data_IF_492051794790
#
_entry.id   IF_492051794790
#
_cell.length_a   1.000
_cell.length_b   1.000
_cell.length_c   1.000
_cell.angle_alpha   90.00
_cell.angle_beta   90.00
_cell.angle_gamma   90.00
#
_symmetry.space_group_name_H-M   'P 1'
#
loop_
_entity.id
_entity.type
_entity.pdbx_description
1 polymer ?
#
# COMPACT_ATOMS: atom_id res chain seq x y z
N UNK A 1 -12.91 -14.48 14.97
CA UNK A 1 -13.95 -14.57 15.65
C UNK A 1 -14.90 -13.14 16.34
N UNK A 2 -14.84 -12.32 16.20
CA UNK A 2 -15.58 -10.93 15.95
C UNK A 2 -16.26 -11.11 14.31
N UNK A 3 -15.43 -10.91 13.83
CA UNK A 3 -16.13 -10.98 11.99
C UNK A 3 -16.63 -11.58 11.81
N UNK A 4 -16.76 -13.46 12.34
CA UNK A 4 -17.27 -14.48 11.79
C UNK A 4 -18.49 -14.64 12.44
N UNK A 5 -19.19 -13.89 13.29
CA UNK A 5 -20.11 -13.68 14.05
C UNK A 5 -20.91 -12.70 13.59
N UNK A 6 -20.74 -11.75 13.49
CA UNK A 6 -21.24 -10.48 12.33
C UNK A 6 -21.66 -11.00 10.97
N UNK A 7 -20.66 -11.85 10.36
CA UNK A 7 -20.71 -12.60 9.23
C UNK A 7 -22.06 -13.02 8.87
N UNK A 8 -22.61 -14.00 9.77
CA UNK A 8 -23.12 -15.04 10.36
C UNK A 8 -24.43 -14.16 10.55
N UNK A 9 -24.80 -13.44 10.96
CA UNK A 9 -25.79 -12.48 11.71
C UNK A 9 -26.34 -11.53 10.46
N UNK A 10 -25.40 -10.82 9.37
CA UNK A 10 -25.58 -9.95 8.20
C UNK A 10 -26.18 -11.14 7.22
N UNK A 11 -25.70 -12.53 7.36
CA UNK A 11 -26.56 -13.53 6.31
C UNK A 11 -27.51 -13.95 6.57
N UNK A 12 -27.57 -14.22 7.97
CA UNK A 12 -29.39 -14.62 8.29
C UNK A 12 -30.56 -13.30 8.05
N UNK A 13 -29.86 -12.14 8.69
CA UNK A 13 -30.63 -10.60 8.25
C UNK A 13 -30.79 -10.37 6.79
N UNK A 14 -30.24 -11.06 5.85
CA UNK A 14 -30.35 -10.59 4.35
C UNK A 14 -31.10 -12.03 4.19
N UNK A 15 -31.28 -13.36 4.41
CA UNK A 15 -32.25 -14.09 4.05
C UNK A 15 -33.82 -13.53 4.72
N UNK A 16 -33.49 -13.10 5.81
CA UNK A 16 -35.12 -12.55 6.25
C UNK A 16 -35.64 -11.79 5.05
N UNK A 17 -34.66 -10.85 4.65
CA UNK A 17 -35.43 -9.93 3.84
C UNK A 17 -35.57 -10.19 2.42
N UNK A 18 -34.99 -11.23 2.15
CA UNK A 18 -35.28 -12.18 0.30
C UNK A 18 -36.66 -12.80 1.18
N UNK A 19 -36.89 -14.04 1.93
CA UNK A 19 -38.56 -14.01 2.47
C UNK A 19 -39.14 -13.30 2.57
N UNK A 20 -39.20 -12.10 2.86
CA UNK A 20 -40.41 -11.25 2.74
C UNK A 20 -40.40 -10.50 1.38
N UNK A 21 -39.64 -10.79 0.21
CA UNK A 21 -39.98 -10.42 -1.08
C UNK A 21 -39.71 -9.24 -1.24
N UNK A 22 -38.90 -8.52 -0.46
CA UNK A 22 -38.18 -7.00 -0.07
C UNK A 22 -37.02 -6.39 -0.79
N UNK A 23 -36.49 -7.87 -1.12
CA UNK A 23 -35.07 -8.25 -2.21
C UNK A 23 -35.42 -9.28 -3.19
N UNK A 24 -34.89 -8.77 -4.40
CA UNK A 24 -35.00 -9.94 -5.50
C UNK A 24 -33.13 -10.05 -5.58
N UNK A 25 -32.91 -11.71 -5.84
CA UNK A 25 -31.86 -12.10 -6.50
C UNK A 25 -30.56 -11.76 -5.40
N UNK A 26 -29.35 -11.75 -5.71
CA UNK A 26 -28.09 -11.67 -4.70
C UNK A 26 -28.66 -10.12 -4.39
N UNK A 27 -28.08 -9.92 -3.06
CA UNK A 27 -28.20 -8.36 -2.44
C UNK A 27 -27.48 -7.80 -2.59
N UNK A 28 -27.49 -6.55 -3.44
CA UNK A 28 -26.86 -5.36 -3.65
C UNK A 28 -26.51 -4.74 -2.26
N UNK A 29 -25.42 -5.34 -2.24
CA UNK A 29 -24.47 -4.79 -0.73
C UNK A 29 -24.33 -3.43 -1.07
N UNK A 30 -24.08 -2.81 -1.86
CA UNK A 30 -23.34 -1.22 -2.10
C UNK A 30 -24.55 -0.31 -1.51
N UNK A 31 -25.75 -0.77 -1.43
CA UNK A 31 -27.23 -0.04 -0.96
C UNK A 31 -27.29 0.45 0.13
N UNK A 32 -27.04 -1.09 1.45
CA UNK A 32 -26.93 -0.49 3.00
C UNK A 32 -25.83 0.12 3.07
N UNK A 33 -24.49 0.00 2.50
CA UNK A 33 -23.49 0.70 2.74
C UNK A 33 -23.14 2.22 2.34
N UNK A 34 -24.19 2.36 1.15
CA UNK A 34 -24.25 3.94 0.58
C UNK A 34 -25.09 4.53 1.78
N UNK A 35 -26.03 3.51 2.03
CA UNK A 35 -27.27 4.58 3.30
C UNK A 35 -26.13 4.43 4.53
N UNK A 36 -25.20 3.68 4.95
CA UNK A 36 -24.97 4.07 6.25
C UNK A 36 -23.73 4.67 6.46
N UNK A 37 -22.82 4.83 5.21
CA UNK A 37 -21.36 5.80 4.77
C UNK A 37 -22.23 7.33 4.85
N UNK A 38 -23.40 7.52 4.32
CA UNK A 38 -23.87 8.49 4.31
C UNK A 38 -24.57 8.72 5.91
N UNK A 39 -25.38 8.00 6.71
CA UNK A 39 -25.91 7.96 7.89
C UNK A 39 -24.38 8.38 9.26
N UNK A 40 -23.66 7.14 8.63
CA UNK A 40 -21.86 7.72 9.44
C UNK A 40 -21.60 9.27 9.10
N UNK A 41 -20.94 9.62 8.02
CA UNK A 41 -20.64 10.37 7.57
C UNK A 41 -21.15 11.97 7.87
N UNK A 42 -22.26 11.86 8.14
CA UNK A 42 -23.83 12.48 8.47
C UNK A 42 -23.28 12.84 10.02
N UNK A 43 -23.30 12.18 10.74
CA UNK A 43 -22.93 12.12 12.15
C UNK A 43 -22.04 12.47 12.18
N UNK A 44 -20.72 12.36 11.86
CA UNK A 44 -19.52 12.82 11.77
C UNK A 44 -19.06 13.95 11.78
N UNK A 45 -19.71 14.56 10.97
CA UNK A 45 -19.91 15.81 10.17
C UNK A 45 -20.95 17.22 10.46
N UNK A 46 -21.84 16.02 11.67
CA UNK A 46 -22.80 16.84 11.83
C UNK A 46 -23.66 17.66 10.73
N UNK A 47 -24.08 16.46 9.61
CA UNK A 47 -25.04 17.12 8.47
C UNK A 47 -26.37 16.54 8.89
N UNK A 48 -27.60 17.46 8.39
CA UNK A 48 -28.72 16.71 8.44
C UNK A 48 -29.56 16.23 9.72
N UNK A 49 -30.94 16.06 9.57
CA UNK A 49 -31.81 15.05 10.32
C UNK A 49 -30.56 13.70 10.31
N UNK A 50 -31.01 12.52 10.87
CA UNK A 50 -30.96 11.16 11.11
C UNK A 50 -31.69 10.77 9.73
N UNK A 51 -30.86 10.11 8.66
CA UNK A 51 -31.47 9.18 7.71
C UNK A 51 -32.42 8.07 7.92
N UNK A 52 -32.19 7.17 9.40
CA UNK A 52 -33.41 7.20 9.99
C UNK A 52 -34.30 7.47 10.05
N UNK A 53 -34.80 9.00 10.46
CA UNK A 53 -35.88 9.33 10.74
C UNK A 53 -36.35 10.48 9.45
N UNK A 54 -35.65 10.09 8.42
CA UNK A 54 -36.20 10.24 6.91
C UNK A 54 -37.12 9.28 6.34
N UNK A 55 -38.36 10.55 5.74
CA UNK A 55 -39.19 9.90 5.03
C UNK A 55 -39.61 9.24 3.61
N UNK A 56 -38.71 10.16 2.64
CA UNK A 56 -38.34 9.24 1.58
C UNK A 56 -37.06 9.39 0.57
N UNK A 57 -36.65 8.98 -0.54
CA UNK A 57 -35.35 8.73 -1.08
C UNK A 57 -34.72 10.09 -0.87
N UNK A 58 -35.78 10.99 -1.49
CA UNK A 58 -35.47 12.52 -2.18
C UNK A 58 -34.95 13.12 -0.87
N UNK A 59 -35.10 13.09 0.71
CA UNK A 59 -34.49 13.11 1.49
C UNK A 59 -32.91 13.02 1.97
N UNK A 60 -33.17 11.13 1.41
CA UNK A 60 -31.60 11.15 1.56
C UNK A 60 -30.44 11.28 0.53
N UNK A 61 -31.05 11.53 -0.82
CA UNK A 61 -30.36 12.22 -1.97
C UNK A 61 -29.90 13.52 -1.27
N UNK A 62 -31.17 14.74 -0.69
CA UNK A 62 -30.63 15.50 -0.58
C UNK A 62 -29.26 16.18 0.79
N UNK A 63 -29.28 15.24 1.34
CA UNK A 63 -27.83 15.03 2.73
C UNK A 63 -26.91 14.30 1.71
N UNK A 64 -27.14 13.47 0.98
CA UNK A 64 -25.85 13.05 -0.31
C UNK A 64 -25.18 14.47 -0.95
N UNK A 65 -26.11 14.92 -1.43
CA UNK A 65 -25.33 16.20 -1.75
C UNK A 65 -24.91 17.34 -1.34
N UNK A 66 -25.74 17.45 -0.27
CA UNK A 66 -25.39 18.42 0.98
C UNK A 66 -23.55 18.00 1.72
N UNK A 67 -23.34 16.87 1.75
CA UNK A 67 -21.79 16.30 2.13
C UNK A 67 -20.90 16.40 0.94
N UNK A 68 -21.77 16.15 -0.16
CA UNK A 68 -21.08 15.89 -1.49
C UNK A 68 -20.27 17.52 -1.31
N UNK A 69 -20.94 18.29 -1.47
CA UNK A 69 -20.45 20.00 -1.31
C UNK A 69 -19.53 20.47 -0.33
N UNK A 70 -19.50 19.81 0.92
CA UNK A 70 -18.93 19.78 1.87
C UNK A 70 -17.91 19.40 2.20
N UNK A 71 -17.56 18.17 1.99
CA UNK A 71 -16.42 17.35 2.41
C UNK A 71 -15.56 17.40 0.89
N UNK A 72 -16.17 18.49 -0.60
CA UNK A 72 -15.46 18.85 -1.36
C UNK A 72 -15.16 17.34 -2.51
N UNK A 73 -16.12 16.99 -2.77
CA UNK A 73 -16.65 15.58 -3.69
C UNK A 73 -16.78 15.78 -4.92
N UNK A 74 -17.10 17.02 -5.32
CA UNK A 74 -17.53 17.73 -6.23
C UNK A 74 -17.01 16.82 -7.77
N UNK A 75 -15.81 16.78 -7.51
CA UNK A 75 -15.27 15.29 -8.69
C UNK A 75 -15.19 13.82 -8.28
N UNK A 76 -15.73 14.06 -7.10
CA UNK A 76 -15.00 12.07 -6.52
C UNK A 76 -16.40 11.64 -7.31
N UNK A 77 -16.33 10.71 -8.11
CA UNK A 77 -16.85 9.38 -8.99
C UNK A 77 -18.06 8.32 -8.42
N UNK A 78 -17.59 8.55 -6.36
CA UNK A 78 -18.18 7.86 -5.47
C UNK A 78 -19.71 8.28 -5.39
N UNK A 79 -19.38 9.79 -5.96
CA UNK A 79 -20.94 10.74 -5.01
C UNK A 79 -22.13 9.88 -6.46
N UNK A 80 -21.45 9.62 -7.91
CA UNK A 80 -22.60 9.29 -8.75
C UNK A 80 -22.62 8.13 -8.79
N UNK A 81 -21.92 7.29 -8.16
CA UNK A 81 -22.05 5.66 -7.90
C UNK A 81 -23.38 5.72 -6.71
N UNK A 82 -23.01 6.20 -5.58
CA UNK A 82 -23.65 6.12 -4.30
C UNK A 82 -25.61 6.64 -4.60
N UNK A 83 -25.03 7.92 -5.53
CA UNK A 83 -26.34 8.52 -5.67
C UNK A 83 -27.11 7.71 -6.55
N UNK A 84 -26.38 7.08 -7.88
CA UNK A 84 -27.13 5.97 -8.70
C UNK A 84 -28.19 5.16 -7.72
N UNK A 85 -27.41 4.19 -7.07
CA UNK A 85 -27.60 3.04 -6.05
C UNK A 85 -28.88 3.93 -5.56
N UNK A 86 -28.47 4.74 -4.61
CA UNK A 86 -29.85 5.86 -3.90
C UNK A 86 -31.19 5.89 -4.70
N UNK A 87 -31.04 6.29 -6.05
CA UNK A 87 -32.27 6.34 -6.77
C UNK A 87 -32.76 5.38 -7.26
N UNK A 88 -32.49 4.24 -7.27
CA UNK A 88 -33.63 2.97 -7.47
C UNK A 88 -33.98 2.39 -6.49
N UNK A 89 -34.39 3.26 -5.39
CA UNK A 89 -34.69 2.66 -3.74
C UNK A 89 -36.45 2.98 -3.49
N UNK A 90 -37.17 2.02 -3.45
CA UNK A 90 -38.33 1.85 -2.66
C UNK A 90 -38.29 2.44 -0.94
N UNK A 91 -38.86 3.46 -0.63
CA UNK A 91 -38.78 3.89 0.62
C UNK A 91 -38.75 3.15 2.09
N UNK A 92 -39.57 1.92 1.68
CA UNK A 92 -39.75 0.90 2.85
C UNK A 92 -38.35 0.55 3.25
N UNK A 93 -37.89 -0.07 2.02
CA UNK A 93 -36.37 -1.29 2.51
C UNK A 93 -35.34 -0.16 2.90
N UNK A 94 -35.18 1.26 2.65
CA UNK A 94 -34.63 2.47 3.12
C UNK A 94 -34.49 2.08 4.69
N UNK A 95 -35.57 1.79 5.63
CA UNK A 95 -36.37 1.88 6.38
C UNK A 95 -35.60 1.00 7.28
N UNK A 96 -35.34 -0.11 7.08
CA UNK A 96 -35.30 -1.50 7.26
C UNK A 96 -33.13 -1.56 7.49
N UNK A 97 -32.97 -1.24 6.51
CA UNK A 97 -31.44 -1.28 6.43
C UNK A 97 -30.60 -0.01 7.15
N UNK A 98 -31.35 0.93 7.74
CA UNK A 98 -31.24 2.02 8.55
C UNK A 98 -31.52 1.43 9.80
N UNK A 99 -31.99 0.65 10.05
CA UNK A 99 -32.60 0.07 11.92
C UNK A 99 -31.56 -1.20 12.48
N UNK A 100 -30.43 -1.75 10.99
CA UNK A 100 -29.64 -2.50 11.10
C UNK A 100 -27.86 -2.56 11.52
N UNK A 101 -27.89 -0.84 11.49
CA UNK A 101 -26.46 -0.85 10.99
C UNK A 101 -25.78 0.14 12.06
N UNK A 102 -25.50 -0.81 13.17
CA UNK A 102 -24.52 -0.70 13.91
C UNK A 102 -22.78 -0.26 13.37
N UNK A 103 -22.08 0.30 14.12
CA UNK A 103 -20.59 0.69 13.58
C UNK A 103 -20.22 -0.34 13.24
N UNK A 104 -20.00 -1.65 13.57
CA UNK A 104 -19.20 -2.44 13.58
C UNK A 104 -19.86 -3.51 12.05
N UNK A 105 -21.09 -3.20 11.93
CA UNK A 105 -21.59 -4.09 10.58
C UNK A 105 -21.12 -3.38 9.60
N UNK A 106 -20.96 -1.78 8.94
CA UNK A 106 -20.23 -1.24 8.11
C UNK A 106 -19.32 -1.30 8.06
N UNK A 107 -18.30 -1.39 9.49
CA UNK A 107 -16.90 -1.67 8.45
C UNK A 107 -16.61 -2.75 7.55
N UNK A 108 -17.13 -3.77 8.25
CA UNK A 108 -17.42 -4.80 6.93
C UNK A 108 -18.12 -4.77 6.56
N UNK A 109 -19.26 -4.52 6.01
CA UNK A 109 -19.97 -4.31 5.02
C UNK A 109 -19.05 -3.53 4.32
N UNK A 110 -18.23 -2.25 4.28
CA UNK A 110 -17.92 -0.98 3.52
C UNK A 110 -16.28 -1.86 2.61
N UNK A 111 -16.21 -2.63 3.87
CA UNK A 111 -15.03 -3.54 3.42
C UNK A 111 -14.82 -4.29 2.31
N UNK A 112 -16.02 -5.30 2.32
CA UNK A 112 -16.67 -5.94 1.46
C UNK A 112 -17.10 -5.46 -0.01
N UNK A 113 -17.59 -4.32 0.03
CA UNK A 113 -17.77 -4.19 -0.85
C UNK A 113 -16.81 -3.32 -1.60
N UNK A 114 -15.94 -2.49 -0.77
CA UNK A 114 -14.74 -2.03 -1.41
C UNK A 114 -13.81 -3.34 -1.90
N UNK A 115 -14.27 -4.39 -1.33
CA UNK A 115 -13.16 -5.88 -1.89
C UNK A 115 -13.12 -6.14 -3.03
N UNK A 116 -14.80 -5.84 -3.61
CA UNK A 116 -15.88 -6.49 -4.91
C UNK A 116 -14.78 -5.77 -5.76
N UNK A 117 -14.94 -4.13 -5.78
CA UNK A 117 -14.83 -3.28 -6.80
C UNK A 117 -13.75 -3.08 -6.61
N UNK A 118 -12.78 -3.35 -5.96
CA UNK A 118 -10.68 -3.46 -5.76
C UNK A 118 -10.50 -5.03 -7.14
N UNK A 119 -11.57 -6.40 -6.84
CA UNK A 119 -11.38 -7.45 -7.47
C UNK A 119 -12.19 -7.19 -9.11
N UNK A 120 -13.27 -6.11 -8.98
CA UNK A 120 -13.89 -6.10 -10.30
C UNK A 120 -12.95 -5.42 -11.29
N UNK A 121 -12.51 -5.94 -12.49
CA UNK A 121 -11.32 -5.30 -13.56
C UNK A 121 -11.99 -3.76 -13.75
N UNK A 122 -13.37 -3.10 -13.16
CA UNK A 122 -13.52 -1.50 -13.66
C UNK A 122 -12.26 -0.92 -13.44
N UNK A 123 -12.10 -1.12 -12.57
CA UNK A 123 -10.60 -0.30 -11.44
C UNK A 123 -9.25 -0.71 -11.25
N UNK A 124 -8.81 -1.71 -12.42
CA UNK A 124 -7.37 -1.95 -12.52
C UNK A 124 -5.81 -1.53 -11.81
N UNK A 125 -6.54 -0.17 -11.44
CA UNK A 125 -5.28 1.28 -10.88
C UNK A 125 -5.30 0.82 -9.13
N UNK A 126 -6.25 0.55 -8.85
CA UNK A 126 -6.26 0.81 -7.40
C UNK A 126 -5.72 -0.85 -6.81
N UNK A 127 -4.51 -0.61 -6.50
CA UNK A 127 -3.46 -1.78 -5.98
C UNK A 127 -3.70 -1.93 -4.77
N UNK A 128 -4.42 -2.83 -4.03
CA UNK A 128 -4.51 -2.90 -2.53
C UNK A 128 -3.42 -3.71 -2.38
N UNK A 129 -2.94 -3.58 -0.97
CA UNK A 129 -1.47 -4.16 -0.33
C UNK A 129 -2.35 -5.27 0.03
N UNK A 130 -1.82 -6.63 0.23
CA UNK A 130 -1.92 -7.83 1.05
C UNK A 130 -2.20 -7.39 2.77
N UNK A 131 -3.03 -7.88 3.65
CA UNK A 131 -3.51 -7.48 4.88
C UNK A 131 -2.15 -8.01 5.37
N UNK A 132 -1.41 -9.08 5.64
CA UNK A 132 -0.52 -9.24 6.19
C UNK A 132 0.92 -8.70 5.65
N UNK A 133 0.42 -7.93 4.79
CA UNK A 133 1.82 -7.11 4.26
C UNK A 133 2.03 -5.74 4.53
N UNK A 134 0.62 -5.45 4.62
CA UNK A 134 0.11 -4.32 5.28
C UNK A 134 0.56 -4.15 6.86
N UNK A 135 -0.13 -5.05 7.60
CA UNK A 135 0.32 -5.50 9.13
C UNK A 135 1.90 -5.09 9.36
N UNK A 136 2.84 -5.98 8.21
CA UNK A 136 4.13 -6.04 8.79
C UNK A 136 4.63 -4.42 8.36
N UNK A 137 4.32 -4.04 7.63
CA UNK A 137 4.50 -2.42 7.53
C UNK A 137 4.63 -1.40 7.99
N UNK A 138 3.15 -1.74 8.36
CA UNK A 138 3.01 -0.55 9.97
C UNK A 138 3.82 -1.04 11.32
N UNK A 139 3.76 -2.12 11.11
CA UNK A 139 5.14 -2.99 12.57
C UNK A 139 6.40 -2.26 12.65
N UNK A 140 6.67 -1.79 11.68
CA UNK A 140 8.30 -1.42 11.39
C UNK A 140 8.93 -0.33 12.05
N UNK A 141 7.37 0.59 11.85
CA UNK A 141 8.23 1.84 12.70
C UNK A 141 8.27 1.56 13.79
N UNK A 142 7.14 0.83 14.81
CA UNK A 142 7.44 0.83 16.16
C UNK A 142 6.38 1.15 16.76
N UNK A 143 6.04 1.50 17.94
CA UNK A 143 5.11 2.52 18.94
C UNK A 143 6.11 3.84 19.27
N UNK A 144 5.89 4.72 19.29
CA UNK A 144 6.79 5.95 20.11
C UNK A 144 6.09 6.62 20.07
N UNK A 145 6.01 7.90 21.54
CA UNK A 145 5.11 8.77 21.87
C UNK A 145 5.53 9.82 20.96
N UNK A 146 5.93 9.68 19.85
CA UNK A 146 6.47 10.73 18.69
C UNK A 146 5.95 10.59 17.66
N UNK A 147 5.14 9.06 17.67
CA UNK A 147 4.78 8.58 16.29
C UNK A 147 3.36 8.88 15.41
N UNK A 148 2.49 10.08 15.80
CA UNK A 148 1.22 10.81 15.70
C UNK A 148 0.52 11.32 14.51
N UNK A 149 1.87 11.40 13.43
CA UNK A 149 1.29 11.29 11.78
C UNK A 149 2.34 10.39 10.99
N UNK A 150 0.82 9.87 10.35
CA UNK A 150 1.67 8.84 9.10
C UNK A 150 1.20 9.26 7.75
N UNK A 151 2.04 9.19 7.34
CA UNK A 151 1.86 10.12 5.65
C UNK A 151 1.79 8.66 4.61
N UNK A 152 0.91 8.67 3.49
CA UNK A 152 0.85 8.00 2.31
C UNK A 152 0.98 8.46 1.17
N UNK A 153 2.26 9.03 0.50
CA UNK A 153 2.44 9.93 -0.99
C UNK A 153 1.29 9.04 -2.12
N UNK A 154 0.81 8.21 -1.88
CA UNK A 154 0.27 6.95 -2.95
C UNK A 154 -1.12 5.85 -2.13
N UNK A 155 -1.56 6.51 -1.50
CA UNK A 155 -2.34 6.10 -0.11
C UNK A 155 -3.51 4.90 -0.92
N UNK A 156 -3.99 5.07 -2.65
CA UNK A 156 -4.65 4.03 -2.71
C UNK A 156 -6.18 4.09 -1.81
N UNK A 157 -6.72 3.55 -1.77
CA UNK A 157 -8.33 3.25 -1.13
C UNK A 157 -7.40 3.43 0.48
N UNK A 158 -6.42 3.77 1.03
CA UNK A 158 -6.36 3.66 2.30
C UNK A 158 -5.86 2.55 3.28
N UNK A 159 -5.47 1.44 2.43
CA UNK A 159 -5.57 0.35 3.49
C UNK A 159 -3.88 0.22 4.41
N UNK A 160 -2.97 0.99 3.93
CA UNK A 160 -2.02 1.18 4.82
C UNK A 160 -2.40 1.70 6.40
N UNK A 161 -3.18 2.88 5.89
CA UNK A 161 -3.85 3.14 6.96
C UNK A 161 -4.47 2.38 7.66
N UNK A 162 -5.30 1.37 7.70
CA UNK A 162 -6.54 0.66 8.42
C UNK A 162 -5.12 -0.03 8.75
N UNK A 163 -3.61 -0.86 8.43
CA UNK A 163 -3.00 -1.64 9.10
C UNK A 163 -2.84 -0.83 10.14
N UNK A 164 -2.44 0.88 9.87
CA UNK A 164 -1.75 1.81 10.90
C UNK A 164 -2.35 1.57 12.07
N UNK A 165 -3.43 2.18 11.89
CA UNK A 165 -4.36 2.11 13.07
C UNK A 165 -5.00 1.02 14.31
N UNK A 166 -4.13 0.10 13.64
CA UNK A 166 -4.56 -1.32 14.89
C UNK A 166 -2.81 -0.74 15.64
N UNK A 167 -1.85 -0.02 15.05
CA UNK A 167 -0.55 0.02 15.78
C UNK A 167 -0.74 1.29 16.46
N UNK A 168 -1.51 2.34 15.85
CA UNK A 168 -0.87 3.58 16.52
C UNK A 168 -2.46 4.07 16.73
N UNK A 169 -2.79 4.78 18.00
CA UNK A 169 -3.73 5.36 18.51
C UNK A 169 -5.03 5.95 17.24
N UNK A 170 -5.87 5.33 16.86
CA UNK A 170 -6.85 6.53 15.98
C UNK A 170 -7.02 7.90 16.39
N UNK A 171 -7.00 8.17 17.59
CA UNK A 171 -7.91 9.29 18.57
C UNK A 171 -6.30 10.12 18.25
N UNK A 172 -5.26 10.14 18.13
CA UNK A 172 -4.08 11.04 18.57
C UNK A 172 -3.16 11.33 17.21
N UNK A 173 -3.37 9.84 16.41
CA UNK A 173 -3.12 9.60 14.86
C UNK A 173 -3.80 10.72 13.75
N UNK A 174 -2.81 11.67 13.15
CA UNK A 174 -2.96 11.98 11.98
C UNK A 174 -3.05 11.29 10.72
N UNK A 175 -3.67 11.30 10.12
CA UNK A 175 -3.56 10.39 8.60
C UNK A 175 -3.11 11.11 7.57
N UNK A 176 -2.06 11.46 6.78
CA UNK A 176 -2.42 12.09 6.00
C UNK A 176 -2.10 11.49 4.50
N UNK A 177 -3.11 11.51 3.08
CA UNK A 177 -2.98 10.70 2.05
C UNK A 177 -2.57 11.87 0.98
N UNK A 178 -2.37 11.22 -0.55
CA UNK A 178 -2.45 11.81 -1.84
C UNK A 178 -2.38 10.97 -2.14
N UNK A 179 -3.74 10.52 -3.30
CA UNK A 179 -3.97 9.87 -4.49
C UNK A 179 -4.28 10.75 -5.42
N UNK A 180 -4.19 10.28 -6.58
CA UNK A 180 -4.42 10.52 -7.94
C UNK A 180 -5.53 10.14 -8.33
N UNK A 181 -6.34 8.94 -8.08
CA UNK A 181 -7.28 8.54 -8.88
C UNK A 181 -8.52 9.09 -7.63
N UNK A 182 -9.41 9.76 -8.25
CA UNK A 182 -10.44 10.60 -7.52
C UNK A 182 -11.08 9.43 -6.32
N UNK A 183 -11.73 8.17 -7.20
CA UNK A 183 -12.22 7.23 -6.71
C UNK A 183 -11.88 6.66 -5.50
N UNK A 184 -10.48 6.32 -5.32
CA UNK A 184 -9.42 5.58 -4.33
C UNK A 184 -9.53 6.69 -3.17
N UNK A 185 -9.01 7.82 -3.47
CA UNK A 185 -8.71 9.09 -3.20
C UNK A 185 -10.41 9.09 -1.74
N UNK A 186 -11.48 9.15 -2.06
CA UNK A 186 -12.36 9.15 -1.89
C UNK A 186 -12.88 7.99 -0.55
N UNK A 187 -12.15 6.99 -1.45
CA UNK A 187 -12.90 5.48 -1.01
C UNK A 187 -11.65 5.56 0.58
N UNK A 188 -10.54 6.24 0.66
CA UNK A 188 -9.77 6.30 1.27
C UNK A 188 -10.41 7.22 2.30
N UNK A 189 -10.76 8.58 2.25
CA UNK A 189 -11.52 9.26 3.12
C UNK A 189 -12.62 8.47 3.43
N UNK A 190 -13.74 7.83 3.16
CA UNK A 190 -14.47 7.01 3.73
C UNK A 190 -13.78 6.19 4.33
N UNK A 191 -13.21 5.09 4.32
CA UNK A 191 -12.56 3.80 4.68
C UNK A 191 -12.01 4.56 6.29
N UNK A 192 -11.41 5.49 5.93
CA UNK A 192 -10.66 6.20 7.58
C UNK A 192 -11.55 6.75 8.54
N UNK A 193 -12.69 7.21 7.69
CA UNK A 193 -13.93 7.59 8.44
C UNK A 193 -14.55 6.74 9.34
N UNK A 194 -15.06 5.56 8.73
CA UNK A 194 -15.94 4.48 9.31
C UNK A 194 -14.89 3.66 10.25
N UNK A 195 -13.79 3.06 10.01
CA UNK A 195 -13.13 3.00 10.74
C UNK A 195 -12.23 3.77 11.62
N UNK A 196 -12.94 4.80 12.34
CA UNK A 196 -12.47 5.65 13.51
C UNK A 196 -11.59 6.49 13.60
N UNK A 197 -11.03 7.08 11.89
CA UNK A 197 -10.16 7.89 12.37
C UNK A 197 -9.96 9.21 12.47
N UNK A 198 -9.96 9.85 13.60
CA UNK A 198 -10.46 11.34 14.15
C UNK A 198 -9.92 12.81 13.38
N UNK A 199 -8.70 11.90 12.61
CA UNK A 199 -7.74 13.14 12.14
C UNK A 199 -7.56 12.76 10.92
N UNK A 200 -7.84 13.07 9.79
CA UNK A 200 -7.92 12.60 8.50
C UNK A 200 -7.47 13.76 7.61
N UNK A 201 -6.28 13.90 6.75
CA UNK A 201 -6.44 14.64 5.83
C UNK A 201 -5.41 14.02 4.23
N UNK A 202 -6.81 13.75 3.71
CA UNK A 202 -6.68 12.67 2.45
C UNK A 202 -6.71 13.60 1.53
N UNK A 203 -5.85 14.07 0.26
CA UNK A 203 -6.06 14.69 -1.19
C UNK A 203 -5.80 14.18 -2.41
N UNK A 204 -6.58 14.98 -3.18
CA UNK A 204 -6.44 14.42 -4.42
C UNK A 204 -5.31 15.18 -4.94
N UNK A 205 -4.24 14.62 -5.88
CA UNK A 205 -3.14 15.22 -6.34
C UNK A 205 -2.69 14.44 -7.16
N UNK A 206 -1.51 14.69 -8.07
CA UNK A 206 -0.66 14.27 -9.10
C UNK A 206 -0.72 12.95 -8.57
N UNK A 207 -0.29 11.94 -9.16
CA UNK A 207 0.73 10.91 -8.77
C UNK A 207 2.18 11.95 -9.27
N UNK A 208 2.97 11.28 -8.11
CA UNK A 208 4.30 11.77 -8.36
C UNK A 208 4.82 12.77 -9.68
N UNK A 209 4.44 13.84 -9.75
CA UNK A 209 4.96 15.09 -10.79
C UNK A 209 5.90 15.98 -9.81
N UNK A 210 6.62 17.00 -10.31
CA UNK A 210 7.42 18.17 -9.93
C UNK A 210 6.39 18.54 -9.04
N UNK A 211 7.12 18.76 -7.64
CA UNK A 211 6.73 19.73 -6.53
C UNK A 211 5.71 20.52 -8.04
N UNK A 212 4.78 20.59 -7.51
CA UNK A 212 3.80 21.30 -7.74
C UNK A 212 3.86 22.54 -6.72
N UNK A 213 4.71 23.49 -7.18
CA UNK A 213 5.08 24.65 -6.28
C UNK A 213 3.97 25.08 -5.61
N UNK A 214 2.85 25.41 -6.11
CA UNK A 214 1.22 25.49 -5.08
C UNK A 214 1.05 24.77 -4.15
N UNK A 215 1.32 23.22 -4.80
CA UNK A 215 1.13 22.59 -3.32
C UNK A 215 1.78 23.43 -2.26
N UNK A 216 1.18 23.49 -1.03
CA UNK A 216 2.08 24.07 -0.03
C UNK A 216 2.80 22.90 1.01
N UNK A 217 2.37 21.82 0.74
CA UNK A 217 2.96 21.04 1.71
C UNK A 217 4.85 20.66 1.50
N UNK A 218 4.36 20.50 -0.24
CA UNK A 218 5.57 20.42 -0.84
C UNK A 218 6.71 21.25 -0.54
N UNK A 219 6.33 22.46 -0.75
CA UNK A 219 6.47 23.90 -0.25
C UNK A 219 7.02 24.40 1.28
N UNK A 220 6.45 23.80 2.23
CA UNK A 220 6.68 24.03 3.29
C UNK A 220 7.60 22.62 3.97
N UNK A 221 7.82 21.98 3.09
CA UNK A 221 8.59 20.39 3.32
C UNK A 221 8.25 19.66 4.74
N UNK A 222 6.70 19.46 4.75
CA UNK A 222 6.34 19.00 5.97
C UNK A 222 6.91 17.39 5.93
N UNK A 223 7.14 17.18 7.37
CA UNK A 223 7.80 15.79 7.87
C UNK A 223 7.50 14.94 8.76
N UNK A 224 7.03 13.70 8.60
CA UNK A 224 6.13 13.28 9.42
C UNK A 224 7.19 11.78 10.30
N UNK A 225 6.41 11.46 11.10
CA UNK A 225 7.30 10.38 11.81
C UNK A 225 6.99 8.96 11.50
N UNK A 226 6.05 8.62 10.43
CA UNK A 226 5.86 7.33 9.78
C UNK A 226 5.71 7.62 8.42
N UNK A 227 5.78 7.02 7.63
CA UNK A 227 5.72 7.35 6.25
C UNK A 227 5.72 5.68 5.56
N UNK A 228 3.99 5.37 5.33
CA UNK A 228 4.09 3.97 4.76
C UNK A 228 3.66 4.05 3.11
N UNK A 229 4.15 3.50 2.87
CA UNK A 229 3.75 3.23 1.00
C UNK A 229 3.55 2.40 0.22
N UNK A 230 2.98 1.95 -0.65
CA UNK A 230 3.24 0.94 -1.53
C UNK A 230 2.73 1.40 -3.32
N UNK A 231 3.67 1.94 -3.38
CA UNK A 231 3.47 3.13 -4.93
C UNK A 231 3.49 2.30 -6.21
N UNK A 232 2.72 2.46 -6.76
CA UNK A 232 2.79 2.13 -8.55
C UNK A 232 4.36 1.91 -8.90
N UNK A 233 3.90 0.72 -9.89
CA UNK A 233 5.06 0.07 -10.66
C UNK A 233 5.12 0.42 -11.70
N UNK A 234 6.63 0.22 -12.18
CA UNK A 234 7.15 -0.06 -13.61
C UNK A 234 6.81 1.42 -14.42
N UNK A 235 6.49 2.42 -13.55
CA UNK A 235 6.63 3.82 -14.80
C UNK A 235 8.21 4.67 -14.33
N UNK A 236 8.19 5.12 -15.48
CA UNK A 236 9.28 5.83 -15.57
C UNK A 236 9.37 7.16 -15.28
N UNK A 237 9.59 8.16 -14.45
CA UNK A 237 10.02 9.52 -14.90
C UNK A 237 11.05 10.32 -15.10
N UNK A 238 10.80 11.03 -15.99
CA UNK A 238 11.82 11.66 -16.23
C UNK A 238 12.43 12.74 -15.33
N UNK A 239 13.62 12.50 -15.06
CA UNK A 239 14.27 13.73 -13.75
C UNK A 239 13.84 15.32 -13.61
N UNK A 240 13.81 15.54 -15.14
CA UNK A 240 13.54 17.03 -15.42
C UNK A 240 12.43 17.47 -14.77
N UNK A 241 11.56 16.42 -14.74
CA UNK A 241 9.96 16.49 -13.57
C UNK A 241 9.93 16.15 -12.44
N UNK A 242 11.22 15.99 -11.49
CA UNK A 242 11.73 16.21 -10.24
C UNK A 242 12.39 17.06 -9.96
N UNK A 243 11.85 18.23 -9.83
CA UNK A 243 13.15 19.56 -9.52
C UNK A 243 12.95 19.54 -7.90
N UNK A 244 12.84 18.96 -7.01
CA UNK A 244 13.02 18.77 -5.92
C UNK A 244 14.24 17.43 -5.85
N UNK A 245 14.09 16.86 -6.57
CA UNK A 245 15.47 15.47 -6.43
C UNK A 245 16.07 16.25 -6.74
N UNK A 246 15.91 17.25 -7.94
CA UNK A 246 17.93 17.76 -8.39
C UNK A 246 17.68 18.80 -6.89
N UNK A 247 17.37 19.85 -5.89
CA UNK A 247 18.07 20.24 -5.63
C UNK A 247 18.51 19.62 -3.60
N UNK A 248 17.81 17.67 -3.59
CA UNK A 248 17.86 17.46 -2.63
C UNK A 248 19.47 16.92 -2.26
N UNK A 249 20.46 17.32 -2.56
CA UNK A 249 21.66 17.06 -2.89
C UNK A 249 22.05 15.20 -3.55
N UNK A 250 21.15 14.40 -3.49
CA UNK A 250 21.02 13.51 -3.64
C UNK A 250 21.58 12.89 -5.17
N UNK A 251 20.92 13.74 -6.16
CA UNK A 251 21.16 13.85 -7.51
C UNK A 251 21.94 15.27 -7.98
N UNK A 252 23.04 15.60 -7.72
CA UNK A 252 23.81 16.37 -8.29
C UNK A 252 23.81 16.75 -10.05
N UNK A 253 23.67 17.45 -10.32
CA UNK A 253 23.45 17.48 -11.93
C UNK A 253 22.33 17.50 -12.35
N UNK A 254 21.66 18.02 -13.39
CA UNK A 254 20.59 18.51 -14.22
C UNK A 254 20.83 17.28 -15.00
N UNK A 255 19.76 15.54 -14.68
CA UNK A 255 20.50 14.50 -15.76
C UNK A 255 19.05 14.82 -16.96
N UNK A 256 19.14 14.66 -18.08
CA UNK A 256 18.04 14.03 -18.82
C UNK A 256 17.72 12.47 -18.99
N UNK A 257 18.14 12.00 -17.66
CA UNK A 257 17.62 10.71 -17.40
C UNK A 257 15.96 10.39 -17.24
N UNK A 258 16.01 9.07 -17.09
CA UNK A 258 15.01 8.50 -16.55
C UNK A 258 14.95 7.96 -14.65
N UNK A 259 13.89 8.20 -13.88
CA UNK A 259 14.40 7.28 -12.88
C UNK A 259 13.36 6.51 -12.98
N UNK A 260 13.19 5.21 -12.33
CA UNK A 260 11.97 4.34 -11.72
C UNK A 260 10.76 4.87 -10.87
N UNK A 261 9.81 5.13 -10.90
CA UNK A 261 8.57 5.70 -10.13
C UNK A 261 8.66 5.02 -8.07
N UNK A 262 9.64 3.96 -8.25
CA UNK A 262 9.50 2.94 -7.33
C UNK A 262 11.03 3.90 -6.52
N UNK A 263 11.66 4.09 -7.07
CA UNK A 263 12.78 5.20 -6.50
C UNK A 263 12.54 6.46 -5.66
N UNK A 264 11.40 7.14 -6.84
CA UNK A 264 11.42 8.40 -7.06
C UNK A 264 10.29 8.69 -5.72
N UNK A 265 9.51 7.66 -5.49
CA UNK A 265 8.51 7.60 -4.07
C UNK A 265 9.38 6.97 -2.80
N UNK A 266 10.85 6.22 -2.96
CA UNK A 266 11.44 5.76 -1.82
C UNK A 266 12.10 7.24 -1.89
N UNK A 267 12.75 8.29 -2.54
CA UNK A 267 13.35 9.06 -2.19
C UNK A 267 12.21 10.18 -1.71
N UNK A 268 11.28 10.60 -2.20
CA UNK A 268 9.72 11.08 -1.45
C UNK A 268 9.44 11.08 0.16
N UNK A 269 9.83 9.99 0.18
CA UNK A 269 9.49 9.10 1.50
C UNK A 269 10.03 9.48 2.41
N UNK A 270 11.81 9.17 1.97
CA UNK A 270 12.78 9.91 3.06
C UNK A 270 12.79 11.41 3.02
N UNK A 271 11.97 12.02 1.90
CA UNK A 271 12.33 13.70 2.10
C UNK A 271 11.63 13.85 3.02
N UNK A 272 10.48 13.29 2.98
CA UNK A 272 9.29 13.56 4.01
C UNK A 272 8.96 12.89 5.38
N UNK A 273 10.18 12.89 6.07
CA UNK A 273 10.49 12.03 7.36
C UNK A 273 11.29 12.82 8.11
N UNK A 274 10.81 12.70 8.62
CA UNK A 274 11.36 13.72 10.16
C UNK A 274 12.19 12.79 10.75
N UNK A 275 13.67 12.97 11.66
CA UNK A 275 14.61 13.14 12.20
C UNK A 275 14.80 11.83 12.58
N UNK A 276 13.20 11.55 13.43
CA UNK A 276 13.61 10.20 14.28
C UNK A 276 12.37 9.26 13.81
N UNK A 277 11.92 9.83 12.09
CA UNK A 277 10.48 8.87 11.71
C UNK A 277 11.09 7.73 11.06
N UNK A 278 10.32 6.72 11.07
CA UNK A 278 11.12 5.63 10.17
C UNK A 278 9.59 5.41 8.59
N UNK A 279 10.02 5.33 7.61
CA UNK A 279 9.64 4.70 6.61
C UNK A 279 9.74 3.99 5.87
N UNK A 280 8.37 2.77 5.43
CA UNK A 280 8.30 1.52 4.88
C UNK A 280 7.66 1.62 3.47
N UNK A 281 8.62 1.29 2.66
CA UNK A 281 8.16 1.65 1.29
C UNK A 281 8.49 0.65 0.58
N UNK A 282 7.45 -0.06 0.28
CA UNK A 282 7.36 -1.27 -0.80
C UNK A 282 7.46 -1.39 -2.22
N UNK A 283 8.63 -2.24 -2.63
CA UNK A 283 8.81 -1.90 -4.31
C UNK A 283 9.21 -3.57 -4.54
N UNK A 284 9.04 -3.87 -6.05
CA UNK A 284 9.87 -4.67 -6.75
C UNK A 284 11.20 -5.08 -6.16
N UNK A 285 12.25 -6.44 -6.30
CA UNK A 285 13.28 -6.24 -5.85
C UNK A 285 13.83 -5.62 -7.19
N UNK A 286 13.48 -5.29 -8.53
CA UNK A 286 14.55 -4.47 -9.47
C UNK A 286 15.37 -3.28 -8.95
N UNK A 287 14.23 -2.88 -7.88
CA UNK A 287 15.39 -0.79 -7.07
C UNK A 287 16.26 -1.54 -6.33
N UNK A 288 16.59 -2.78 -5.84
CA UNK A 288 17.69 -3.03 -4.86
C UNK A 288 19.15 -3.20 -6.15
N UNK A 289 18.58 -3.62 -7.69
CA UNK A 289 20.21 -3.67 -8.42
C UNK A 289 20.09 -3.45 -9.85
N UNK A 290 18.92 -2.51 -10.03
CA UNK A 290 18.86 -1.90 -11.20
C UNK A 290 19.91 -0.94 -11.39
N UNK A 291 20.67 -0.70 -12.89
CA UNK A 291 21.32 -0.39 -13.20
C UNK A 291 21.45 1.54 -13.45
N UNK A 292 21.80 2.22 -14.11
CA UNK A 292 21.58 3.29 -14.79
C UNK A 292 21.74 4.41 -13.82
N UNK A 293 20.51 5.02 -13.94
CA UNK A 293 19.91 6.67 -12.68
C UNK A 293 19.66 5.80 -11.45
N UNK A 294 19.39 4.57 -11.20
CA UNK A 294 18.92 3.81 -10.33
C UNK A 294 19.69 3.42 -9.21
N UNK A 295 21.09 3.71 -10.17
CA UNK A 295 22.26 3.34 -8.53
C UNK A 295 22.68 4.53 -8.12
N UNK A 296 22.36 5.25 -9.36
CA UNK A 296 23.43 6.86 -8.49
C UNK A 296 22.15 7.25 -7.06
N UNK A 297 20.82 7.07 -7.03
CA UNK A 297 20.15 7.29 -6.03
C UNK A 297 19.95 6.27 -4.46
N UNK A 298 20.52 5.28 -5.26
CA UNK A 298 21.00 3.47 -4.32
C UNK A 298 21.92 4.40 -3.51
N UNK A 299 23.25 4.59 -4.58
CA UNK A 299 24.29 5.12 -3.55
C UNK A 299 24.41 6.03 -2.83
N UNK A 300 23.40 7.27 -3.17
CA UNK A 300 23.35 8.34 -2.48
C UNK A 300 22.68 7.88 -1.15
N UNK A 301 21.65 7.27 -0.66
CA UNK A 301 20.50 6.44 0.50
C UNK A 301 21.86 5.85 1.08
N UNK A 302 22.85 4.75 0.57
CA UNK A 302 23.29 3.75 1.14
C UNK A 302 24.65 5.08 1.68
N UNK A 303 25.04 5.55 1.56
CA UNK A 303 26.23 6.95 1.87
C UNK A 303 25.67 7.54 3.18
N UNK A 304 24.64 7.97 2.84
CA UNK A 304 23.85 8.80 4.16
C UNK A 304 23.61 8.00 4.98
N UNK A 305 23.90 6.28 5.37
CA UNK A 305 23.22 5.40 5.92
C UNK A 305 21.48 5.39 6.11
N UNK A 306 20.85 5.52 5.19
CA UNK A 306 19.46 6.06 5.31
C UNK A 306 18.66 4.85 5.23
N UNK A 307 19.37 3.70 5.00
CA UNK A 307 18.58 2.29 4.69
C UNK A 307 18.94 1.81 5.88
N UNK A 308 17.93 1.32 6.65
CA UNK A 308 17.53 1.37 8.30
C UNK A 308 17.43 -0.65 7.94
N UNK A 309 16.56 -0.95 6.73
CA UNK A 309 16.62 -2.59 6.41
C UNK A 309 16.31 -2.66 4.68
N UNK A 310 16.63 -3.96 4.52
CA UNK A 310 15.63 -4.54 3.45
C UNK A 310 15.07 -5.90 3.22
N UNK A 311 13.84 -5.73 3.45
CA UNK A 311 13.01 -7.13 3.43
C UNK A 311 12.66 -7.73 2.50
N UNK A 312 13.26 -8.93 1.75
CA UNK A 312 12.66 -9.82 0.92
C UNK A 312 11.45 -10.13 0.99
N UNK A 313 10.56 -10.18 0.38
CA UNK A 313 9.23 -11.08 0.56
C UNK A 313 8.64 -12.05 -0.24
N UNK A 314 8.58 -13.06 0.08
CA UNK A 314 7.87 -14.19 -1.07
C UNK A 314 6.98 -13.77 -1.98
N UNK A 315 7.69 -14.45 -3.02
CA UNK A 315 6.75 -14.48 -4.47
C UNK A 315 5.22 -14.32 -4.70
N UNK A 316 4.41 -13.74 -5.61
CA UNK A 316 2.91 -14.49 -5.69
C UNK A 316 2.11 -13.56 -4.59
N UNK A 317 2.56 -12.56 -3.62
CA UNK A 317 1.94 -12.37 -2.69
C UNK A 317 0.42 -11.02 -3.31
N UNK A 318 1.10 -10.39 -4.02
CA UNK A 318 0.27 -9.84 -5.45
C UNK A 318 -0.90 -10.50 -5.81
N UNK A 319 -0.75 -12.29 -6.27
CA UNK A 319 -1.18 -12.73 -7.43
C UNK A 319 -2.62 -12.81 -7.17
N UNK A 320 -3.91 -12.88 -8.09
CA UNK A 320 -3.67 -12.72 -9.45
C UNK A 320 -2.48 -11.65 -10.11
N UNK A 321 -2.59 -10.29 -9.35
CA UNK A 321 -2.84 -9.42 -10.23
C UNK A 321 -1.12 -9.35 -10.76
N UNK A 322 -0.45 -9.72 -10.09
CA UNK A 322 1.15 -9.95 -10.24
C UNK A 322 1.84 -10.53 -9.41
N UNK A 323 2.60 -11.78 -10.21
CA UNK A 323 3.54 -12.45 -9.88
C UNK A 323 5.08 -11.86 -9.29
N UNK A 324 5.21 -10.46 -9.42
CA UNK A 324 6.51 -10.00 -9.41
C UNK A 324 7.04 -10.18 -7.70
N UNK A 325 7.86 -10.30 -7.78
CA UNK A 325 8.84 -9.72 -6.40
C UNK A 325 8.77 -9.30 -5.68
N UNK A 326 8.74 -8.59 -4.27
CA UNK A 326 8.33 -7.38 -3.79
C UNK A 326 9.34 -7.27 -2.44
N UNK A 327 9.61 -6.33 -1.86
CA UNK A 327 10.46 -6.29 -0.45
C UNK A 327 10.05 -4.71 -0.14
N UNK A 328 10.49 -4.77 1.25
CA UNK A 328 9.85 -3.92 1.84
C UNK A 328 11.62 -3.17 2.07
N UNK A 329 11.40 -1.80 1.48
CA UNK A 329 13.06 -0.99 2.26
C UNK A 329 12.09 0.01 3.44
N UNK A 330 13.36 -0.12 4.40
CA UNK A 330 12.96 0.62 5.42
C UNK A 330 14.06 1.88 5.40
N UNK A 331 13.00 3.20 5.69
CA UNK A 331 14.04 4.22 5.93
C UNK A 331 14.04 5.15 6.85
N UNK A 332 15.38 5.44 7.58
CA UNK A 332 15.34 6.04 8.67
C UNK A 332 16.28 7.25 8.56
N UNK A 333 16.73 8.31 8.99
CA UNK A 333 17.61 9.65 9.18
C UNK A 333 18.85 9.26 10.68
N UNK A 334 20.07 9.09 9.94
CA UNK A 334 21.02 9.11 10.81
C UNK A 334 21.24 10.00 11.83
N UNK A 335 21.20 9.25 13.52
CA UNK A 335 21.30 10.17 14.06
C UNK A 335 22.81 10.40 14.76
N UNK A 336 23.53 11.46 14.48
CA UNK A 336 24.79 11.88 14.69
C UNK A 336 26.36 10.87 14.02
N UNK A 337 25.53 10.77 12.51
CA UNK A 337 26.31 10.33 11.58
C UNK A 337 26.62 8.46 12.21
N UNK A 338 26.07 7.98 12.51
CA UNK A 338 26.40 6.87 13.31
C UNK A 338 25.94 5.51 12.17
N UNK A 339 26.98 4.77 12.30
CA UNK A 339 26.61 3.62 10.59
C UNK A 339 25.69 2.64 12.10
N UNK A 340 24.31 2.30 12.02
CA UNK A 340 23.81 1.23 12.80
C UNK A 340 23.75 0.13 11.62
N UNK A 341 24.03 0.27 10.78
CA UNK A 341 23.98 -1.09 9.82
C UNK A 341 22.80 -1.04 8.51
N UNK A 342 22.91 -1.71 7.97
CA UNK A 342 21.75 -2.03 7.12
C UNK A 342 21.31 -3.87 7.88
N UNK A 343 20.30 -3.66 8.06
CA UNK A 343 19.66 -5.17 8.46
C UNK A 343 18.83 -6.02 7.24
N UNK A 344 19.42 -6.43 5.99
CA UNK A 344 19.11 -7.11 5.06
C UNK A 344 18.31 -8.52 5.95
N UNK A 345 16.98 -8.68 5.27
CA UNK A 345 16.00 -9.65 5.97
C UNK A 345 15.46 -10.85 4.55
N UNK A 346 16.01 -11.87 4.10
CA UNK A 346 15.57 -12.72 3.35
C UNK A 346 14.04 -13.67 3.46
N UNK A 347 13.46 -13.20 3.46
CA UNK A 347 11.97 -13.61 3.95
C UNK A 347 11.38 -14.56 3.11
N UNK A 348 11.72 -14.63 1.92
CA UNK A 348 10.94 -15.03 0.59
C UNK A 348 10.91 -16.35 0.46
N UNK A 349 11.21 -17.32 1.43
CA UNK A 349 10.88 -18.11 1.43
C UNK A 349 9.82 -18.87 2.38
N UNK A 350 9.26 -17.30 3.42
CA UNK A 350 8.03 -17.57 4.44
C UNK A 350 6.51 -17.76 3.88
N UNK A 351 6.03 -17.75 4.74
CA UNK A 351 4.20 -17.78 4.18
C UNK A 351 3.70 -19.85 3.64
N UNK A 352 2.48 -19.68 2.83
CA UNK A 352 1.99 -20.49 2.84
C UNK A 352 1.02 -20.36 1.20
N UNK A 353 1.00 -21.24 0.49
CA UNK A 353 0.26 -21.16 -0.52
C UNK A 353 -1.17 -21.29 -0.77
N UNK A 354 -1.92 -20.20 -0.93
CA UNK A 354 -3.45 -20.26 -0.84
C UNK A 354 -4.20 -20.45 -2.06
N UNK A 355 -4.48 -21.18 -2.98
CA UNK A 355 -4.69 -21.51 -4.41
C UNK A 355 -3.47 -20.75 -5.26
N UNK A 356 -3.55 -19.97 -5.98
CA UNK A 356 -2.75 -18.59 -6.90
C UNK A 356 -1.97 -18.33 -5.99
N UNK A 357 -1.94 -17.60 -4.99
CA UNK A 357 -1.35 -16.55 -4.38
C UNK A 357 -0.72 -17.20 -3.48
N UNK A 358 0.73 -16.71 -3.13
CA UNK A 358 1.28 -17.19 -1.56
C UNK A 358 0.57 -16.00 -0.15
N UNK A 359 0.21 -16.60 1.22
CA UNK A 359 0.37 -15.81 2.23
C UNK A 359 1.28 -15.52 3.28
N UNK A 360 1.92 -14.74 4.13
CA UNK A 360 2.11 -14.43 4.89
C UNK A 360 1.51 -14.84 6.14
N UNK A 361 1.16 -15.82 6.68
CA UNK A 361 0.98 -16.60 8.13
C UNK A 361 1.61 -15.55 8.94
N UNK A 362 0.67 -14.83 10.38
CA UNK A 362 1.03 -14.50 11.70
C UNK A 362 1.95 -14.68 11.79
N UNK A 363 2.69 -15.68 12.37
CA UNK A 363 3.99 -16.34 12.80
C UNK A 363 5.00 -15.53 12.15
N UNK A 364 5.02 -15.44 10.43
CA UNK A 364 6.19 -15.00 9.74
C UNK A 364 6.18 -13.63 9.68
N UNK A 365 4.55 -12.93 9.96
CA UNK A 365 4.84 -11.46 9.89
C UNK A 365 5.88 -11.20 11.38
N UNK A 366 5.28 -11.77 12.32
CA UNK A 366 5.95 -11.60 14.14
C UNK A 366 7.38 -11.76 14.02
N UNK A 367 8.05 -12.90 12.95
CA UNK A 367 9.20 -13.56 12.58
C UNK A 367 9.92 -12.40 11.81
N UNK A 368 9.29 -12.35 11.27
CA UNK A 368 10.10 -10.74 10.52
C UNK A 368 9.98 -9.21 11.02
N UNK A 369 9.10 -8.99 12.08
CA UNK A 369 8.82 -7.44 12.70
C UNK A 369 9.86 -8.09 13.92
N UNK A 370 10.03 -8.86 14.19
CA UNK A 370 10.75 -9.22 15.90
C UNK A 370 12.34 -9.07 15.33
N UNK A 371 12.81 -9.90 13.87
CA UNK A 371 14.55 -9.83 13.67
C UNK A 371 14.47 -8.19 13.23
N UNK A 372 13.33 -7.51 13.02
CA UNK A 372 14.01 -5.93 12.43
C UNK A 372 13.92 -5.48 13.59
N UNK A 373 12.92 -5.36 14.59
CA UNK A 373 12.83 -4.66 16.24
C UNK A 373 14.13 -4.52 16.67
N UNK A 374 14.39 -6.08 17.05
CA UNK A 374 15.99 -6.40 17.81
C UNK A 374 17.12 -6.46 16.91
N UNK A 375 17.22 -6.20 15.63
CA UNK A 375 18.62 -5.91 14.90
C UNK A 375 19.24 -7.30 14.86
N UNK A 376 17.89 -8.68 14.82
CA UNK A 376 18.97 -10.05 15.02
C UNK A 376 19.65 -10.67 13.71
N UNK A 377 20.89 -10.98 13.93
CA UNK A 377 20.97 -11.75 12.81
C UNK A 377 21.65 -13.03 13.13
N UNK A 378 20.14 -14.30 11.86
CA UNK A 378 20.07 -15.08 11.99
C UNK A 378 20.72 -15.79 10.75
N UNK A 379 21.51 -17.12 10.72
CA UNK A 379 21.72 -17.52 9.54
C UNK A 379 20.76 -18.29 8.95
N UNK A 380 20.49 -17.86 7.39
CA UNK A 380 19.73 -18.06 6.24
C UNK A 380 18.68 -17.26 6.27
N UNK A 381 18.57 -16.24 7.05
CA UNK A 381 17.52 -15.43 7.40
C UNK A 381 17.43 -14.08 6.90
N UNK A 382 19.02 -13.66 8.18
CA UNK A 382 19.24 -12.04 8.76
C UNK A 382 20.32 -12.07 8.30
N UNK A 383 20.93 -10.44 8.67
CA UNK A 383 22.85 -10.56 8.46
C UNK A 383 22.34 -8.81 8.67
N UNK A 384 23.33 -8.20 9.21
CA UNK A 384 23.32 -7.08 9.79
C UNK A 384 24.74 -6.77 9.25
N UNK A 385 24.82 -5.78 7.96
CA UNK A 385 25.79 -4.94 7.16
C UNK A 385 26.05 -3.60 7.35
N UNK A 386 27.76 -3.55 7.35
CA UNK A 386 28.09 -2.28 7.31
C UNK A 386 27.67 -1.23 5.86
N UNK A 387 28.03 0.19 5.94
CA UNK A 387 27.67 1.08 4.83
C UNK A 387 29.07 0.51 3.76
N UNK A 388 30.00 0.67 4.19
CA UNK A 388 31.25 -0.14 3.48
C UNK A 388 31.18 -1.18 2.84
N UNK A 389 30.37 -2.49 3.42
CA UNK A 389 30.93 -3.44 2.56
C UNK A 389 29.71 -3.52 1.48
N UNK A 390 28.58 -2.75 1.72
CA UNK A 390 27.15 -2.51 1.08
C UNK A 390 28.10 -1.63 -0.57
N UNK A 391 29.26 -0.84 -0.25
CA UNK A 391 29.36 0.39 -0.70
C UNK A 391 30.24 -0.52 -1.94
N UNK A 392 31.24 -1.75 -0.92
CA UNK A 392 31.84 -2.34 -1.60
C UNK A 392 31.63 -3.09 -2.68
N UNK A 393 30.70 -3.88 -2.74
CA UNK A 393 29.45 -4.39 -3.49
C UNK A 393 28.76 -3.56 -4.37
N UNK A 394 28.84 -2.54 -5.22
CA UNK A 394 28.49 -1.53 -5.87
C UNK A 394 26.63 -1.24 -5.40
N UNK A 395 27.05 -0.98 -4.10
CA UNK A 395 25.66 -0.81 -3.45
C UNK A 395 24.44 -1.64 -4.07
N UNK A 396 24.81 -3.21 -4.08
CA UNK A 396 23.53 -3.94 -4.25
C UNK A 396 23.01 -4.29 -3.06
N UNK A 397 21.60 -3.99 -3.06
CA UNK A 397 21.13 -4.10 -1.88
C UNK A 397 19.84 -5.68 -1.63
N UNK A 398 20.66 -6.84 -2.89
CA UNK A 398 19.73 -8.00 -2.53
C UNK A 398 20.14 -8.82 -1.47
N UNK A 399 18.83 -8.87 -0.52
CA UNK A 399 19.60 -9.33 0.54
C UNK A 399 20.04 -11.16 0.21
N UNK A 400 19.72 -11.93 -0.28
CA UNK A 400 20.81 -13.11 -0.76
C UNK A 400 21.98 -12.87 -0.91
N UNK A 401 22.73 -11.64 -1.28
CA UNK A 401 23.70 -10.84 -1.29
C UNK A 401 25.04 -10.86 -0.26
N UNK A 402 24.33 -10.79 1.20
CA UNK A 402 24.22 -10.69 2.44
C UNK A 402 23.68 -11.73 3.34
N UNK A 403 22.95 -12.03 3.58
CA UNK A 403 22.25 -13.39 4.29
C UNK A 403 23.00 -15.06 3.94
N UNK A 404 24.17 -15.18 4.68
CA UNK A 404 24.42 -16.52 4.34
C UNK A 404 23.50 -17.54 4.71
N UNK A 405 23.45 -18.74 3.42
CA UNK A 405 22.66 -19.83 3.69
C UNK A 405 23.42 -20.33 4.31
N UNK A 406 22.77 -21.45 5.05
CA UNK A 406 23.35 -22.73 5.90
C UNK A 406 23.96 -23.32 4.68
N UNK A 407 24.74 -24.16 4.94
CA UNK A 407 26.12 -25.52 4.20
C UNK A 407 25.11 -25.98 3.26
N UNK A 408 24.39 -26.67 3.95
CA UNK A 408 23.26 -27.63 3.37
C UNK A 408 22.53 -27.43 2.24
N UNK A 409 22.21 -25.97 2.11
CA UNK A 409 21.19 -25.29 0.56
C UNK A 409 21.91 -25.00 -0.32
N UNK A 410 23.46 -24.62 -0.22
CA UNK A 410 24.06 -24.20 -0.83
C UNK A 410 24.57 -25.14 -2.24
N UNK A 411 24.21 -26.53 -1.54
CA UNK A 411 24.65 -27.92 -2.41
C UNK A 411 23.04 -27.22 -3.70
N UNK A 412 22.18 -27.43 -3.03
CA UNK A 412 20.88 -27.03 -4.01
C UNK A 412 21.02 -26.10 -5.03
N UNK A 413 21.58 -25.16 -4.37
CA UNK A 413 21.88 -23.78 -5.99
C UNK A 413 22.72 -23.97 -6.88
N UNK A 414 23.54 -24.88 -6.43
CA UNK A 414 25.19 -25.14 -7.34
C UNK A 414 24.05 -26.17 -8.62
N UNK A 415 23.58 -27.16 -8.10
CA UNK A 415 22.49 -28.04 -9.26
C UNK A 415 22.09 -26.92 -9.93
N UNK A 416 21.03 -25.86 -9.52
CA UNK A 416 20.01 -25.40 -10.24
C UNK A 416 21.43 -24.23 -11.06
N UNK A 417 22.23 -23.57 -10.57
CA UNK A 417 23.48 -23.08 -11.72
C UNK A 417 23.62 -23.90 -12.52
N UNK A 418 24.03 -24.79 -12.56
CA UNK A 418 23.93 -25.55 -13.44
C UNK A 418 22.97 -25.96 -14.40
N UNK A 419 21.85 -26.22 -13.88
CA UNK A 419 20.31 -26.01 -14.70
C UNK A 419 20.32 -24.86 -15.72
N UNK A 420 20.48 -23.38 -15.39
CA UNK A 420 20.44 -22.53 -15.62
C UNK A 420 21.65 -22.47 -16.80
N UNK A 421 22.53 -22.63 -16.45
CA UNK A 421 23.84 -22.66 -17.68
C UNK A 421 23.29 -23.64 -19.17
N UNK A 422 23.08 -24.74 -18.59
CA UNK A 422 22.52 -25.72 -19.55
C UNK A 422 21.58 -25.60 -20.08
N UNK A 423 20.33 -24.25 -19.99
CA UNK A 423 19.28 -24.07 -20.77
C UNK A 423 19.89 -22.44 -21.06
N UNK A 424 20.41 -21.73 -20.87
CA UNK A 424 21.47 -20.57 -21.84
C UNK A 424 22.33 -20.95 -22.84
N UNK A 425 22.95 -22.32 -22.89
CA UNK A 425 23.77 -22.81 -23.66
C UNK A 425 22.99 -23.30 -25.18
N UNK A 426 21.74 -23.92 -24.17
CA UNK A 426 20.79 -24.52 -25.45
C UNK A 426 20.04 -23.49 -26.31
N UNK A 427 19.90 -22.24 -25.53
CA UNK A 427 19.26 -21.50 -26.11
C UNK A 427 20.34 -20.56 -26.97
N UNK A 428 21.53 -20.04 -26.57
CA UNK A 428 22.20 -20.32 -28.08
C UNK A 428 22.32 -21.04 -28.67
N UNK A 429 22.74 -22.44 -28.92
CA UNK A 429 22.19 -23.93 -30.13
C UNK A 429 20.99 -23.20 -30.89
N UNK A 430 19.89 -23.06 -30.34
CA UNK A 430 18.53 -22.74 -31.00
C UNK A 430 18.53 -21.28 -31.97
N UNK A 431 19.41 -20.24 -31.21
CA UNK A 431 20.24 -18.83 -31.81
C UNK A 431 20.75 -18.89 -33.25
N UNK A 432 21.65 -19.91 -32.81
CA UNK A 432 22.52 -20.03 -34.09
C UNK A 432 22.06 -21.23 -35.60
N UNK A 433 21.20 -22.05 -34.80
CA UNK A 433 20.49 -22.58 -35.81
C UNK A 433 19.44 -22.10 -36.93
N UNK A 434 18.93 -21.27 -35.64
CA UNK A 434 17.94 -20.26 -36.53
C UNK A 434 18.57 -19.28 -37.48
N UNK A 435 19.96 -18.58 -37.28
CA UNK A 435 20.47 -17.96 -38.34
C UNK A 435 21.26 -18.66 -39.43
N UNK A 436 21.47 -19.94 -39.32
CA UNK A 436 21.87 -21.13 -40.27
C UNK A 436 20.63 -21.23 -41.22
N UNK A 437 19.45 -21.42 -40.16
CA UNK A 437 18.31 -21.43 -41.37
C UNK A 437 17.97 -20.45 -41.96
N UNK A 438 17.93 -19.00 -41.61
CA UNK A 438 17.62 -17.79 -42.22
C UNK A 438 18.73 -17.44 -43.17
N UNK A 439 19.30 -18.00 -43.05
CA UNK A 439 20.78 -17.62 -43.85
C UNK A 439 20.71 -18.83 -45.47
N UNK A 440 19.99 -19.55 -45.41
CA UNK A 440 19.59 -20.68 -46.18
C UNK A 440 18.14 -19.86 -47.11
N UNK A 441 17.24 -19.50 -46.84
CA UNK A 441 16.08 -18.86 -47.43
C UNK A 441 16.93 -17.40 -47.50
#
# INVERSE_FOLDING_TARGET
MHEDKVWRELDQRLKRMQELGRISGHPNLGLPIALFALEFLRQKYKFGPSIGSLSTSSDVLQIAREMESRLFWEDAPFSQYLLNDLTQLDPLTTLEWLNLVDHVYTQCCFESWLQERLYDLEFPWAHETPREVARLMASLPGRSASNNEVFDPACGSGGLFLAAQKIFDPDQTLFVGREANGYACSWAKVRLAVNGAKHAEIELGPRLKAVDIRDEWERQRRRFDVVLTNPPFGIQIPIAELEWLIDSHLLAHRSNGRISSELAYLLSAYEHLDNLGTAAVLVPNGVLFRAGTDIRVRRSLVKQGAIAAVIALPARLFAPVTAIETCIVVLRRPVDDQDIGTLFVDASTLGSRRGKKNVLDDTSVDQIARVYDQRLTEPGFSSLVSKTEIEAKDCLLTPSTYVKQPADIMVDNRDRRTEIAELDAHYIELLDEYETLRSKL
#
